data_IF_915553510325
#
_entry.id   IF_915553510325
#
_cell.length_a   1.000
_cell.length_b   1.000
_cell.length_c   1.000
_cell.angle_alpha   90.00
_cell.angle_beta   90.00
_cell.angle_gamma   90.00
#
_symmetry.space_group_name_H-M   'P 1'
#
loop_
_entity.id
_entity.type
_entity.pdbx_description
1 polymer ?
#
# COMPACT_ATOMS: atom_id res chain seq x y z
N UNK A 1 19.58 34.14 -53.75
CA UNK A 1 19.44 32.11 -52.56
C UNK A 1 19.19 32.58 -50.84
N UNK A 2 18.38 33.99 -50.84
CA UNK A 2 18.46 34.00 -48.55
C UNK A 2 16.95 33.17 -48.44
N UNK A 3 15.99 33.22 -49.06
CA UNK A 3 14.98 32.55 -48.76
C UNK A 3 14.80 31.06 -48.42
N UNK A 4 15.48 30.34 -48.85
CA UNK A 4 15.74 28.86 -48.87
C UNK A 4 16.71 28.42 -47.56
N UNK A 5 17.32 29.67 -46.95
CA UNK A 5 18.14 29.26 -45.34
C UNK A 5 17.41 29.70 -44.19
N UNK A 6 16.50 30.81 -44.38
CA UNK A 6 15.32 31.42 -43.65
C UNK A 6 14.51 30.05 -43.10
N UNK A 7 13.92 29.37 -44.53
CA UNK A 7 12.77 28.57 -44.12
C UNK A 7 13.59 26.71 -43.46
N UNK A 8 15.27 26.99 -43.54
CA UNK A 8 16.00 25.64 -43.15
C UNK A 8 15.76 26.24 -41.34
N UNK A 9 16.09 27.33 -41.10
CA UNK A 9 16.46 27.61 -39.60
C UNK A 9 15.18 27.55 -39.05
N UNK A 10 14.12 28.04 -39.72
CA UNK A 10 12.43 28.21 -38.86
C UNK A 10 11.94 26.62 -38.80
N UNK A 11 12.38 25.80 -39.42
CA UNK A 11 12.20 24.04 -39.48
C UNK A 11 13.06 23.55 -38.14
N UNK A 12 14.32 23.94 -37.86
CA UNK A 12 15.31 23.99 -37.10
C UNK A 12 14.66 24.59 -35.51
N UNK A 13 14.37 25.75 -35.52
CA UNK A 13 13.90 26.39 -34.93
C UNK A 13 12.46 25.32 -34.03
N UNK A 14 12.03 25.02 -34.85
CA UNK A 14 10.25 24.62 -35.23
C UNK A 14 10.43 22.78 -34.16
N UNK A 15 11.59 22.42 -34.46
CA UNK A 15 11.84 20.73 -34.39
C UNK A 15 12.34 20.98 -32.78
N UNK A 16 13.44 22.23 -32.30
CA UNK A 16 13.64 22.09 -31.18
C UNK A 16 12.77 22.36 -30.26
N UNK A 17 11.84 23.20 -30.43
CA UNK A 17 10.91 23.71 -29.34
C UNK A 17 9.89 22.68 -28.86
N UNK A 18 9.51 21.74 -29.93
CA UNK A 18 8.54 20.42 -30.09
C UNK A 18 9.70 19.46 -29.47
N UNK A 19 10.81 19.10 -29.49
CA UNK A 19 11.58 18.26 -28.30
C UNK A 19 11.62 18.73 -27.35
N UNK A 20 12.22 20.02 -26.98
CA UNK A 20 11.84 20.38 -25.78
C UNK A 20 10.54 20.33 -24.95
N UNK A 21 9.19 20.32 -25.59
CA UNK A 21 8.35 20.34 -25.23
C UNK A 21 7.66 18.94 -24.51
N UNK A 22 8.10 17.74 -25.12
CA UNK A 22 8.44 16.81 -24.93
C UNK A 22 8.55 16.25 -23.35
N UNK A 23 9.89 16.61 -22.86
CA UNK A 23 10.43 17.01 -21.73
C UNK A 23 9.67 17.49 -20.24
N UNK A 24 9.40 18.62 -20.88
CA UNK A 24 8.17 19.48 -19.18
C UNK A 24 7.15 19.13 -19.21
N UNK A 25 6.20 17.86 -20.52
CA UNK A 25 5.03 17.66 -19.86
C UNK A 25 5.65 16.98 -18.46
N UNK A 26 4.65 16.59 -17.35
CA UNK A 26 4.54 15.64 -16.18
C UNK A 26 3.91 14.17 -16.91
N UNK A 27 5.24 13.37 -16.67
CA UNK A 27 4.62 11.89 -16.82
C UNK A 27 3.12 11.59 -15.93
N UNK A 28 1.99 11.54 -16.86
CA UNK A 28 0.84 10.83 -16.76
C UNK A 28 0.77 9.42 -16.63
N UNK A 29 1.18 8.93 -15.47
CA UNK A 29 1.08 7.81 -14.97
C UNK A 29 -0.51 7.23 -14.89
N UNK A 30 -1.27 6.67 -15.66
CA UNK A 30 -2.62 6.32 -15.71
C UNK A 30 -2.97 5.59 -14.51
N UNK A 31 -3.23 5.63 -13.01
CA UNK A 31 -3.56 5.15 -11.99
C UNK A 31 -4.64 4.07 -12.19
N UNK A 32 -4.82 3.18 -12.79
CA UNK A 32 -5.60 2.03 -12.58
C UNK A 32 -6.23 2.20 -10.76
N UNK A 33 -7.67 2.82 -10.86
CA UNK A 33 -8.17 3.00 -9.70
C UNK A 33 -8.63 1.30 -9.07
N UNK A 34 -9.21 0.58 -9.92
CA UNK A 34 -9.45 -1.00 -9.90
C UNK A 34 -7.99 -1.78 -8.96
N UNK A 35 -6.80 -1.44 -9.84
CA UNK A 35 -5.52 -1.58 -9.24
C UNK A 35 -5.61 -1.18 -7.78
N UNK A 36 -5.56 -0.08 -7.67
CA UNK A 36 -5.08 0.49 -6.28
C UNK A 36 -6.29 -0.47 -5.26
N UNK A 37 -7.74 0.05 -5.92
CA UNK A 37 -8.66 -0.75 -4.99
C UNK A 37 -8.57 -2.29 -4.56
N UNK A 38 -8.41 -3.17 -5.17
CA UNK A 38 -7.90 -4.44 -5.45
C UNK A 38 -6.42 -4.48 -4.11
N UNK A 39 -5.71 -3.78 -4.09
CA UNK A 39 -3.86 -3.68 -3.04
C UNK A 39 -4.89 -3.15 -1.80
N UNK A 40 -5.98 -2.28 -1.74
CA UNK A 40 -6.59 -1.92 -0.32
C UNK A 40 -7.12 -3.21 0.21
N UNK A 41 -8.46 -3.92 -0.77
CA UNK A 41 -9.17 -4.91 -0.37
C UNK A 41 -8.09 -6.34 0.16
N UNK A 42 -7.07 -6.20 -0.61
CA UNK A 42 -6.15 -7.57 0.22
C UNK A 42 -5.44 -7.47 0.95
N UNK A 43 -5.20 -5.81 0.95
CA UNK A 43 -4.81 -5.45 2.77
C UNK A 43 -5.38 -5.70 3.93
N UNK A 44 -6.91 -5.23 3.24
CA UNK A 44 -7.85 -5.29 4.41
C UNK A 44 -7.96 -6.64 4.99
N UNK A 45 -8.10 -7.84 4.15
CA UNK A 45 -8.42 -8.60 3.71
C UNK A 45 -7.47 -9.61 5.06
N UNK A 46 -5.82 -9.22 4.77
CA UNK A 46 -5.07 -9.85 5.46
C UNK A 46 -5.17 -9.56 7.15
N UNK A 47 -5.24 -8.16 7.38
CA UNK A 47 -5.66 -7.53 8.59
C UNK A 47 -6.43 -8.26 9.05
N UNK A 48 -7.45 -8.53 8.55
CA UNK A 48 -8.76 -9.13 9.23
C UNK A 48 -8.74 -10.64 9.45
N UNK A 49 -8.23 -11.25 8.32
CA UNK A 49 -7.81 -12.57 8.96
C UNK A 49 -6.89 -12.64 10.09
N UNK A 50 -5.13 -11.83 10.44
CA UNK A 50 -4.36 -11.89 11.44
C UNK A 50 -5.29 -11.79 12.66
N UNK A 51 -6.36 -10.75 12.53
CA UNK A 51 -6.97 -10.11 13.57
C UNK A 51 -7.74 -11.29 14.11
N UNK A 52 -8.76 -12.08 13.29
CA UNK A 52 -9.58 -13.15 13.74
C UNK A 52 -8.57 -14.53 14.31
N UNK A 53 -7.32 -14.41 13.51
CA UNK A 53 -6.62 -15.69 13.91
C UNK A 53 -6.15 -15.37 15.52
N UNK A 54 -5.63 -14.27 15.92
CA UNK A 54 -4.85 -13.92 17.09
C UNK A 54 -6.18 -13.73 17.91
N UNK A 55 -7.62 -13.21 18.03
CA UNK A 55 -8.66 -13.50 18.61
C UNK A 55 -8.81 -15.04 19.32
N UNK A 56 -9.08 -15.53 18.26
CA UNK A 56 -9.34 -17.07 18.42
C UNK A 56 -8.26 -17.48 19.07
N UNK A 57 -6.78 -17.47 19.28
CA UNK A 57 -5.65 -17.72 20.25
C UNK A 57 -5.59 -17.04 21.55
N UNK A 58 -6.76 -15.97 22.05
CA UNK A 58 -7.15 -15.41 22.87
C UNK A 58 -7.82 -16.11 23.55
N UNK A 59 -9.02 -16.36 22.98
CA UNK A 59 -10.08 -16.71 23.39
C UNK A 59 -10.31 -18.07 24.17
N UNK A 60 -8.83 -18.96 23.33
CA UNK A 60 -8.47 -20.35 23.93
C UNK A 60 -7.43 -19.92 25.34
N UNK A 61 -6.22 -19.21 25.42
CA UNK A 61 -6.06 -18.80 26.64
C UNK A 61 -6.82 -18.63 27.68
N UNK A 62 -7.96 -17.42 27.22
CA UNK A 62 -8.67 -17.36 28.18
C UNK A 62 -9.48 -18.81 29.03
N UNK A 63 -9.89 -19.53 28.00
CA UNK A 63 -10.64 -20.58 28.19
C UNK A 63 -9.87 -21.36 29.24
N UNK A 64 -8.89 -22.07 28.86
CA UNK A 64 -7.63 -22.23 29.89
C UNK A 64 -6.89 -21.41 31.62
N UNK A 65 -7.02 -20.53 31.31
CA UNK A 65 -7.35 -19.47 32.48
C UNK A 65 -8.35 -19.89 32.97
N UNK A 66 -9.45 -19.75 32.76
CA UNK A 66 -10.72 -20.27 33.83
C UNK A 66 -10.84 -21.32 34.15
N UNK A 67 -10.61 -22.66 33.26
CA UNK A 67 -10.51 -24.06 33.63
C UNK A 67 -9.46 -24.29 34.91
N UNK A 68 -7.97 -23.61 34.79
CA UNK A 68 -7.18 -23.59 35.44
C UNK A 68 -6.49 -22.58 36.24
N UNK A 69 -6.73 -21.89 37.57
CA UNK A 69 -6.40 -20.81 37.44
C UNK A 69 -5.35 -20.60 37.97
N UNK A 70 -3.97 -20.15 37.43
CA UNK A 70 -2.58 -20.02 37.90
C UNK A 70 -1.79 -18.81 37.53
N UNK A 71 -0.87 -18.36 37.87
CA UNK A 71 0.28 -17.60 37.42
C UNK A 71 0.71 -17.80 36.18
N UNK A 72 0.97 -19.05 35.60
CA UNK A 72 1.39 -19.46 34.54
C UNK A 72 -0.25 -19.50 33.06
N UNK A 73 -1.13 -19.58 33.51
CA UNK A 73 -2.10 -19.48 32.68
C UNK A 73 -2.89 -18.03 33.02
N UNK A 74 -2.44 -17.15 33.87
CA UNK A 74 -3.60 -15.64 33.83
C UNK A 74 -1.62 -14.97 32.65
N UNK A 75 -0.18 -15.33 32.78
CA UNK A 75 0.45 -14.77 32.12
C UNK A 75 0.32 -14.93 30.88
N UNK A 76 -0.14 -16.53 30.29
CA UNK A 76 0.00 -16.97 29.30
C UNK A 76 -1.88 -16.42 28.46
N UNK A 77 -2.79 -15.77 29.20
CA UNK A 77 -3.67 -14.95 28.63
C UNK A 77 -3.68 -13.49 28.41
N UNK A 78 -3.01 -12.77 29.15
CA UNK A 78 -1.94 -11.94 29.10
C UNK A 78 -1.29 -11.31 28.09
N UNK A 79 -0.43 -12.37 27.64
CA UNK A 79 0.27 -12.58 26.35
C UNK A 79 -0.59 -12.28 25.19
N UNK A 80 -1.50 -13.52 24.89
CA UNK A 80 -2.27 -13.63 24.30
C UNK A 80 -2.95 -12.16 23.75
N UNK A 81 -3.61 -12.01 24.78
CA UNK A 81 -4.38 -10.00 24.95
C UNK A 81 -3.68 -9.07 24.38
N UNK A 82 -2.20 -8.98 24.30
CA UNK A 82 -1.12 -8.20 23.74
C UNK A 82 -0.99 -8.50 21.85
N UNK A 83 -0.74 -9.54 21.84
CA UNK A 83 -0.55 -10.18 20.54
C UNK A 83 -2.44 -9.90 20.09
N UNK A 84 -3.52 -10.36 20.34
CA UNK A 84 -4.78 -9.71 19.35
C UNK A 84 -4.74 -8.55 19.38
N UNK A 85 -4.30 -7.61 19.88
CA UNK A 85 -4.66 -5.94 19.27
C UNK A 85 -3.61 -5.59 18.58
N UNK A 86 -2.47 -6.58 18.20
CA UNK A 86 -1.29 -5.72 17.40
C UNK A 86 -2.15 -5.37 15.47
N UNK A 87 -2.73 -6.83 15.13
CA UNK A 87 -3.28 -6.46 13.87
C UNK A 87 -4.41 -5.66 13.56
N UNK A 88 -5.09 -5.05 14.90
CA UNK A 88 -6.25 -4.59 14.51
C UNK A 88 -5.90 -2.90 14.29
N UNK A 89 -4.88 -2.38 15.75
CA UNK A 89 -4.27 -1.54 15.37
C UNK A 89 -3.20 -0.74 15.06
#
# INVERSE_FOLDING_TARGET
MTARYGSRLAAIGATALLTAAVFVLPAKAETDAKAVIKTYSDIALAKYEDSLTTAQALDKAVDALLAAPSVETLNAARDAWKASRVPYQ
#
